data_IF_116793206798
#
_entry.id   IF_116793206798
#
_cell.length_a   1.000
_cell.length_b   1.000
_cell.length_c   1.000
_cell.angle_alpha   90.00
_cell.angle_beta   90.00
_cell.angle_gamma   90.00
#
_symmetry.space_group_name_H-M   'P 1'
#
loop_
_entity.id
_entity.type
_entity.pdbx_description
1 polymer ?
#
# COMPACT_ATOMS: atom_id res chain seq x y z
N UNK A 1 17.44 -7.00 6.06
CA UNK A 1 17.24 -5.72 5.53
C UNK A 1 16.53 -4.87 4.22
N UNK A 2 16.34 -3.79 4.52
CA UNK A 2 15.44 -2.95 2.90
C UNK A 2 15.98 -1.95 2.76
N UNK A 3 15.14 -1.41 1.94
CA UNK A 3 15.67 -0.31 1.13
C UNK A 3 14.55 -0.24 -0.03
N UNK A 4 15.34 1.39 -0.68
CA UNK A 4 14.60 1.15 -2.53
C UNK A 4 15.42 0.53 -3.45
N UNK A 5 14.65 0.11 -4.33
CA UNK A 5 15.59 -0.44 -5.48
C UNK A 5 16.74 -0.04 -5.92
N UNK A 6 17.05 1.46 -5.88
CA UNK A 6 18.58 2.14 -6.16
C UNK A 6 19.73 1.86 -5.21
N UNK A 7 19.17 1.21 -3.72
CA UNK A 7 20.28 0.72 -2.73
C UNK A 7 20.70 -0.71 -2.86
N UNK A 8 20.19 -1.45 -3.94
CA UNK A 8 20.60 -2.78 -4.15
C UNK A 8 21.73 -2.88 -4.48
N UNK A 9 22.44 -1.86 -5.43
CA UNK A 9 23.87 -1.93 -5.73
C UNK A 9 23.54 -0.04 -5.74
N UNK A 10 25.00 0.43 -5.57
CA UNK A 10 25.99 -0.34 -5.03
C UNK A 10 26.30 -0.82 -3.49
N UNK A 11 24.74 0.45 -2.85
CA UNK A 11 25.35 0.12 -1.23
C UNK A 11 24.79 -0.94 -0.60
N UNK A 12 23.94 -1.96 -0.68
CA UNK A 12 23.75 -2.97 0.11
C UNK A 12 24.27 -3.70 -0.30
N UNK A 13 25.16 -4.13 -1.65
CA UNK A 13 25.93 -5.05 -2.17
C UNK A 13 27.54 -4.51 -1.21
N UNK A 14 27.93 -3.87 -1.39
CA UNK A 14 28.79 -2.94 -0.85
C UNK A 14 29.18 -3.25 1.02
N UNK A 15 27.75 -3.11 1.49
CA UNK A 15 27.68 -3.43 2.74
C UNK A 15 27.71 -4.53 3.11
N UNK A 16 27.21 -5.57 2.28
CA UNK A 16 26.92 -7.33 2.64
C UNK A 16 28.69 -7.73 2.60
N UNK A 17 29.41 -6.98 1.16
CA UNK A 17 30.76 -7.59 1.41
C UNK A 17 31.65 -6.81 2.26
N UNK A 18 31.72 -6.17 3.24
CA UNK A 18 32.32 -5.27 4.16
C UNK A 18 31.84 -6.00 5.33
N UNK A 19 30.87 -6.22 5.67
CA UNK A 19 30.29 -6.76 6.66
C UNK A 19 30.78 -8.41 6.58
N UNK A 20 30.80 -9.39 5.63
CA UNK A 20 31.47 -10.89 5.33
C UNK A 20 33.12 -10.40 5.45
N UNK A 21 33.66 -9.34 4.84
CA UNK A 21 35.23 -9.50 5.32
C UNK A 21 35.13 -9.28 6.67
N UNK A 22 35.10 -8.41 8.05
CA UNK A 22 35.02 -7.94 8.83
C UNK A 22 34.75 -9.48 9.37
N UNK A 23 33.59 -10.23 9.54
CA UNK A 23 33.16 -10.88 11.06
C UNK A 23 33.00 -11.82 10.18
N UNK A 24 33.14 -12.42 9.09
CA UNK A 24 32.97 -13.91 8.08
C UNK A 24 31.12 -14.33 8.26
N UNK A 25 30.72 -13.24 8.37
CA UNK A 25 29.19 -13.94 8.53
C UNK A 25 28.16 -13.01 7.33
N UNK A 26 26.90 -13.54 6.96
CA UNK A 26 26.24 -12.59 5.99
C UNK A 26 25.36 -11.34 7.06
N UNK A 27 25.67 -9.94 5.94
CA UNK A 27 24.77 -9.05 6.96
C UNK A 27 23.69 -9.25 7.16
N UNK A 28 22.71 -10.00 6.27
CA UNK A 28 21.31 -10.13 6.66
C UNK A 28 20.98 -11.36 5.78
N UNK A 29 19.68 -12.42 6.26
CA UNK A 29 18.88 -13.73 5.78
C UNK A 29 18.12 -13.26 5.07
N UNK A 30 17.55 -11.88 5.12
CA UNK A 30 16.50 -11.63 4.03
C UNK A 30 16.79 -9.80 3.50
N UNK A 31 17.28 -9.96 2.25
CA UNK A 31 17.05 -8.38 1.30
C UNK A 31 15.34 -8.47 0.83
N UNK A 32 15.14 -7.58 0.94
CA UNK A 32 13.60 -6.73 0.62
C UNK A 32 14.10 -5.20 -0.46
N UNK A 33 14.06 -4.83 -1.77
CA UNK A 33 13.70 -3.76 -2.03
C UNK A 33 12.40 -3.15 -2.10
N UNK A 34 11.78 -1.95 -2.38
CA UNK A 34 10.74 -1.42 -3.21
C UNK A 34 10.93 -0.57 -4.17
N UNK A 35 9.91 -0.61 -5.34
CA UNK A 35 10.15 0.44 -6.15
C UNK A 35 10.43 1.60 -6.01
N UNK A 36 10.95 3.01 -6.72
CA UNK A 36 10.73 4.41 -6.33
C UNK A 36 9.51 4.50 -6.99
N UNK A 37 9.02 6.06 -5.94
CA UNK A 37 8.37 6.44 -6.20
C UNK A 37 8.43 7.74 -7.30
N UNK A 38 8.05 7.82 -8.04
CA UNK A 38 8.37 8.91 -9.37
C UNK A 38 7.41 10.72 -9.40
N UNK A 39 7.44 11.42 -9.38
CA UNK A 39 6.58 12.24 -9.70
C UNK A 39 6.80 13.27 -11.01
N UNK A 40 6.01 13.47 -11.69
CA UNK A 40 6.33 14.30 -12.93
C UNK A 40 6.91 13.99 -14.20
N UNK A 41 7.53 12.53 -14.12
CA UNK A 41 8.41 11.32 -14.82
C UNK A 41 9.55 11.63 -13.72
N UNK A 42 10.39 11.78 -12.80
CA UNK A 42 11.45 11.86 -11.85
C UNK A 42 11.08 11.49 -10.73
N UNK A 43 12.12 10.56 -10.45
CA UNK A 43 12.46 9.65 -8.94
C UNK A 43 11.99 11.27 -7.80
N UNK A 44 11.24 11.10 -7.44
CA UNK A 44 10.96 12.13 -5.84
C UNK A 44 12.53 11.82 -5.03
N UNK A 45 13.00 13.21 -4.98
CA UNK A 45 14.05 13.65 -4.07
C UNK A 45 14.68 15.31 -3.60
N UNK A 46 14.53 15.21 -2.48
CA UNK A 46 15.10 16.61 -1.49
C UNK A 46 15.51 17.10 -2.52
N UNK A 47 16.63 17.28 -3.11
CA UNK A 47 17.39 17.71 -3.82
C UNK A 47 16.66 18.50 -5.13
N UNK A 48 15.50 17.87 -5.70
CA UNK A 48 15.09 18.24 -6.71
C UNK A 48 13.58 19.20 -6.08
N UNK A 49 13.64 19.03 -4.87
CA UNK A 49 12.28 20.11 -4.65
C UNK A 49 10.59 19.05 -5.05
N UNK A 50 10.86 17.62 -5.44
CA UNK A 50 9.50 17.30 -6.13
C UNK A 50 9.13 16.45 -5.08
N UNK A 51 9.23 16.79 -4.04
CA UNK A 51 8.29 15.26 -2.94
C UNK A 51 6.62 16.13 -3.21
N UNK A 52 5.95 14.78 -2.77
CA UNK A 52 4.64 14.78 -2.45
C UNK A 52 4.48 14.89 -1.13
N UNK A 53 4.34 15.50 -0.39
CA UNK A 53 4.58 15.52 1.25
C UNK A 53 2.98 15.22 1.78
N UNK A 54 2.93 14.03 2.12
CA UNK A 54 1.22 13.81 2.86
C UNK A 54 0.60 15.17 3.77
N UNK A 55 1.70 15.65 4.54
CA UNK A 55 1.26 16.57 5.63
C UNK A 55 0.78 18.25 4.91
N UNK A 56 0.86 18.18 3.22
CA UNK A 56 0.14 19.33 2.68
C UNK A 56 -0.83 18.58 1.92
N UNK A 57 -1.09 17.40 1.38
CA UNK A 57 -2.03 16.90 1.27
C UNK A 57 -3.47 16.84 2.27
N UNK A 58 -2.97 16.50 3.86
CA UNK A 58 -3.64 16.50 4.75
C UNK A 58 -4.06 18.03 4.97
N UNK A 59 -3.50 19.18 4.67
CA UNK A 59 -3.67 20.52 5.16
C UNK A 59 -4.51 20.94 3.58
N UNK A 60 -4.61 20.20 2.62
CA UNK A 60 -5.51 20.36 1.19
C UNK A 60 -6.87 19.84 1.86
N UNK A 61 -7.06 18.92 2.91
CA UNK A 61 -8.01 18.66 3.06
C UNK A 61 -8.20 17.23 2.40
N UNK A 62 -7.42 15.92 2.28
CA UNK A 62 -7.86 15.09 1.44
C UNK A 62 -7.50 13.95 2.66
N UNK A 63 -8.31 13.29 2.92
CA UNK A 63 -8.62 12.16 4.01
C UNK A 63 -6.97 10.80 3.50
N UNK A 64 -6.58 10.64 4.88
CA UNK A 64 -5.73 10.06 5.11
C UNK A 64 -6.12 8.87 4.32
N UNK A 65 -6.86 8.29 4.60
CA UNK A 65 -7.52 6.90 4.39
C UNK A 65 -7.35 6.58 2.58
N UNK A 66 -7.79 7.82 2.03
CA UNK A 66 -7.20 8.06 -0.04
C UNK A 66 -6.02 8.24 -0.24
N UNK A 67 -4.83 8.81 1.06
CA UNK A 67 -3.79 8.95 0.56
C UNK A 67 -2.94 7.03 0.81
N UNK A 68 -3.34 6.71 1.90
CA UNK A 68 -3.34 4.89 1.92
C UNK A 68 -3.98 4.22 0.73
N UNK A 69 -5.01 4.36 0.44
CA UNK A 69 -5.65 3.81 -0.68
C UNK A 69 -4.90 3.90 -1.89
N UNK A 70 -4.54 4.84 -2.35
CA UNK A 70 -3.37 5.44 -3.73
C UNK A 70 -2.39 4.54 -3.75
N UNK A 71 -1.55 4.74 -2.45
CA UNK A 71 -0.39 3.83 -2.05
C UNK A 71 -0.87 2.34 -2.42
N UNK A 72 -1.55 2.01 -1.67
CA UNK A 72 -1.49 0.44 -1.66
C UNK A 72 -2.04 0.05 -3.07
N UNK A 73 -2.67 1.07 -3.65
CA UNK A 73 -2.99 0.50 -5.37
C UNK A 73 -2.12 -0.10 -5.91
N UNK A 74 -0.51 0.41 -5.97
CA UNK A 74 0.60 0.18 -6.00
C UNK A 74 1.31 -1.53 -5.44
N UNK A 75 1.71 -2.46 -6.57
CA UNK A 75 2.51 -3.31 -5.54
C UNK A 75 3.89 -2.89 -5.61
N UNK A 76 4.58 -2.78 -4.23
CA UNK A 76 5.97 -2.52 -3.40
C UNK A 76 7.13 -2.55 -4.56
N UNK A 77 6.90 -4.17 -5.24
CA UNK A 77 8.18 -3.95 -5.47
C UNK A 77 7.98 -3.30 -6.76
N UNK A 78 7.50 -2.72 -7.60
CA UNK A 78 7.45 -1.78 -8.92
C UNK A 78 7.60 -0.40 -8.40
N UNK A 79 8.15 -0.02 -9.20
CA UNK A 79 7.90 1.92 -9.36
C UNK A 79 7.03 2.26 -9.90
N UNK A 80 6.62 3.17 -9.77
CA UNK A 80 5.04 3.67 -9.76
C UNK A 80 5.37 5.48 -9.70
N UNK A 81 4.58 6.15 -10.25
CA UNK A 81 4.28 7.52 -10.53
C UNK A 81 3.20 7.91 -10.00
N UNK A 82 3.60 8.99 -8.69
CA UNK A 82 2.45 9.93 -8.31
C UNK A 82 1.63 10.55 -9.07
N UNK A 83 0.01 10.30 -9.32
CA UNK A 83 -0.14 11.40 -10.46
C UNK A 83 -1.93 11.83 -9.43
N UNK A 84 -1.99 12.90 -9.85
CA UNK A 84 -3.37 13.71 -9.20
C UNK A 84 -4.52 12.53 -9.70
N UNK A 85 -4.70 11.86 -11.20
CA UNK A 85 -5.67 10.89 -11.03
C UNK A 85 -5.49 9.87 -10.36
N UNK A 86 -4.38 9.27 -10.01
CA UNK A 86 -4.00 7.90 -8.77
C UNK A 86 -5.09 8.75 -8.03
N UNK A 87 -4.73 9.96 -7.15
CA UNK A 87 -5.28 10.35 -6.07
C UNK A 87 -6.67 10.55 -6.33
N UNK A 88 -7.50 11.05 -7.13
CA UNK A 88 -8.61 10.93 -7.49
C UNK A 88 -9.63 9.89 -7.57
N UNK A 89 -8.80 8.98 -8.11
CA UNK A 89 -9.16 7.66 -7.79
C UNK A 89 -9.37 6.78 -6.77
N UNK A 90 -8.28 7.24 -5.87
CA UNK A 90 -8.63 6.24 -4.63
C UNK A 90 -9.31 7.49 -3.86
N UNK A 91 -9.78 8.52 -4.13
CA UNK A 91 -10.80 9.43 -3.03
C UNK A 91 -12.25 8.68 -3.37
N UNK A 92 -12.20 8.81 -5.13
CA UNK A 92 -13.57 7.79 -5.44
C UNK A 92 -13.30 6.47 -4.93
N UNK A 93 -12.45 5.60 -4.95
CA UNK A 93 -12.50 4.70 -4.14
C UNK A 93 -12.93 4.59 -2.63
N UNK A 94 -12.60 5.34 -1.90
CA UNK A 94 -12.78 5.76 -0.20
C UNK A 94 -14.37 6.11 -0.23
N UNK A 95 -14.82 6.65 -1.53
CA UNK A 95 -16.13 7.11 -0.97
C UNK A 95 -17.15 6.23 -1.43
N UNK A 96 -16.65 5.34 -2.00
CA UNK A 96 -17.92 4.31 -2.70
C UNK A 96 -17.57 3.08 -1.12
N UNK A 97 -16.28 2.64 -0.48
CA UNK A 97 -16.09 1.91 0.70
C UNK A 97 -17.18 2.74 1.44
N UNK A 98 -16.99 3.75 1.61
CA UNK A 98 -17.85 4.66 3.12
C UNK A 98 -19.18 4.29 3.04
N UNK A 99 -19.51 3.89 1.39
CA UNK A 99 -21.18 4.42 0.98
C UNK A 99 -21.76 3.17 1.25
N UNK A 100 -20.52 1.71 1.46
CA UNK A 100 -21.02 0.24 1.44
C UNK A 100 -21.02 -0.27 2.87
N UNK A 101 -19.67 0.35 3.64
CA UNK A 101 -19.68 -0.12 5.02
C UNK A 101 -20.74 -0.38 5.99
N UNK A 102 -22.43 0.85 6.06
CA UNK A 102 -23.02 0.96 6.47
C UNK A 102 -24.31 0.16 6.19
N UNK A 103 -24.26 -1.18 4.90
CA UNK A 103 -25.33 -1.61 4.39
C UNK A 103 -25.23 -2.55 5.44
N UNK A 104 -26.63 -3.84 5.76
CA UNK A 104 -26.88 -4.65 6.23
C UNK A 104 -26.40 -5.78 5.66
N UNK A 105 -25.11 -6.56 6.92
CA UNK A 105 -24.53 -7.61 5.93
C UNK A 105 -25.10 -8.98 7.00
N UNK A 106 -24.45 -9.91 6.34
CA UNK A 106 -24.65 -11.33 6.63
C UNK A 106 -23.88 -11.65 8.19
N UNK A 107 -24.16 -12.95 8.75
CA UNK A 107 -23.68 -13.34 9.96
C UNK A 107 -22.00 -13.71 9.61
N UNK A 108 -21.61 -13.96 8.19
CA UNK A 108 -20.48 -14.67 8.49
C UNK A 108 -19.87 -13.79 7.21
N UNK A 109 -18.50 -13.25 7.26
CA UNK A 109 -17.89 -12.33 5.70
C UNK A 109 -16.50 -13.63 5.35
N UNK A 110 -16.34 -13.76 4.39
CA UNK A 110 -15.13 -14.44 3.68
C UNK A 110 -13.94 -14.12 3.28
N UNK A 111 -14.36 -12.42 3.23
CA UNK A 111 -13.41 -11.36 3.06
C UNK A 111 -12.56 -11.09 3.59
N UNK A 112 -12.30 -11.54 5.07
CA UNK A 112 -10.95 -11.42 6.08
C UNK A 112 -10.10 -12.91 5.37
N UNK A 113 -10.33 -13.73 5.04
CA UNK A 113 -9.38 -15.04 4.71
C UNK A 113 -9.14 -14.79 3.07
N UNK A 114 -10.06 -14.15 2.25
CA UNK A 114 -9.83 -13.49 0.80
C UNK A 114 -8.62 -12.58 1.11
N UNK A 115 -8.64 -11.61 1.70
CA UNK A 115 -7.46 -10.66 1.68
C UNK A 115 -6.30 -10.70 2.78
N UNK A 116 -6.51 -11.94 3.51
CA UNK A 116 -5.00 -12.70 4.21
C UNK A 116 -4.50 -13.57 3.35
N UNK A 117 -5.26 -14.45 2.33
CA UNK A 117 -4.43 -15.43 1.16
C UNK A 117 -3.78 -14.45 0.58
N UNK A 118 -4.75 -13.30 -0.10
CA UNK A 118 -3.66 -12.48 -1.24
C UNK A 118 -2.62 -11.33 -0.45
N UNK A 119 -2.89 -11.18 0.59
CA UNK A 119 -1.81 -10.63 1.24
C UNK A 119 -0.06 -11.64 1.37
N UNK A 120 -0.52 -12.60 1.90
CA UNK A 120 0.34 -13.78 1.95
C UNK A 120 1.32 -13.76 0.81
N UNK A 121 0.60 -13.44 -0.39
CA UNK A 121 1.40 -14.07 -2.10
C UNK A 121 2.25 -12.13 -2.06
N UNK A 122 3.73 -12.06 -1.42
CA UNK A 122 4.22 -11.38 -1.94
C UNK A 122 3.64 -9.68 -1.78
N UNK A 123 2.73 -9.13 -0.54
CA UNK A 123 1.63 -8.44 0.04
C UNK A 123 1.27 -7.88 -1.34
N UNK A 124 0.53 -8.38 -2.13
CA UNK A 124 -0.10 -8.07 -3.23
C UNK A 124 -1.15 -7.48 -2.69
N UNK A 125 -1.36 -6.18 -2.40
CA UNK A 125 -2.00 -5.04 -2.30
C UNK A 125 -3.00 -4.87 -3.03
N UNK A 126 -2.38 -4.16 -4.64
CA UNK A 126 -3.76 -4.31 -5.41
C UNK A 126 -4.80 -4.98 -5.25
N UNK A 127 -4.52 -6.56 -5.35
CA UNK A 127 -5.46 -7.60 -6.09
C UNK A 127 -6.23 -7.71 -4.19
N UNK A 128 -5.63 -7.15 -3.12
CA UNK A 128 -6.63 -7.06 -1.78
C UNK A 128 -7.75 -6.04 -2.26
N UNK A 129 -7.17 -4.50 -2.49
CA UNK A 129 -8.22 -3.88 -3.04
C UNK A 129 -9.39 -4.11 -4.04
N UNK A 130 -8.95 -4.45 -5.00
CA UNK A 130 -9.83 -5.53 -5.96
C UNK A 130 -11.22 -6.34 -5.32
N UNK A 131 -10.50 -7.19 -4.03
CA UNK A 131 -11.43 -7.92 -3.84
C UNK A 131 -12.64 -7.08 -2.77
N UNK A 132 -12.11 -6.00 -2.35
CA UNK A 132 -13.27 -5.19 -1.94
C UNK A 132 -14.46 -4.44 -2.84
N UNK A 133 -13.85 -3.60 -3.64
CA UNK A 133 -14.26 -3.32 -5.25
C UNK A 133 -15.50 -4.14 -5.34
N UNK A 134 -15.11 -5.57 -5.51
CA UNK A 134 -15.91 -6.48 -6.74
C UNK A 134 -16.71 -6.93 -5.97
N UNK A 135 -16.86 -6.62 -4.07
CA UNK A 135 -17.82 -7.04 -3.11
C UNK A 135 -18.73 -5.85 -3.44
N UNK A 136 -17.98 -4.73 -3.38
CA UNK A 136 -19.07 -3.53 -3.88
C UNK A 136 -20.04 -3.43 -5.23
N UNK A 137 -19.11 -3.76 -6.36
CA UNK A 137 -19.54 -3.68 -7.29
C UNK A 137 -20.76 -5.32 -7.31
N UNK A 138 -20.58 -6.12 -6.90
CA UNK A 138 -21.44 -7.17 -6.95
C UNK A 138 -22.77 -6.96 -6.08
N UNK A 139 -22.87 -5.91 -5.36
CA UNK A 139 -23.91 -5.57 -4.64
C UNK A 139 -23.84 -6.31 -3.44
N UNK A 140 -23.31 -7.00 -3.10
CA UNK A 140 -22.84 -7.73 -1.53
C UNK A 140 -22.76 -7.01 -0.62
N UNK A 141 -23.35 -6.94 0.82
CA UNK A 141 -23.30 -6.30 1.83
C UNK A 141 -21.41 -7.03 2.78
N UNK A 142 -21.30 -6.13 3.85
CA UNK A 142 -20.20 -6.52 4.47
C UNK A 142 -20.82 -7.89 5.23
N UNK A 143 -20.11 -8.74 5.36
CA UNK A 143 -20.06 -10.26 6.54
C UNK A 143 -19.34 -9.66 7.45
N UNK A 144 -19.61 -10.14 8.82
CA UNK A 144 -19.39 -10.18 10.20
C UNK A 144 -17.65 -10.07 9.80
N UNK A 145 -16.84 -9.22 10.54
CA UNK A 145 -15.93 -9.35 10.25
C UNK A 145 -15.18 -8.40 9.43
N UNK A 146 -15.92 -8.13 8.08
CA UNK A 146 -15.27 -8.07 7.02
C UNK A 146 -14.73 -6.41 7.08
N UNK A 147 -14.94 -5.42 7.86
CA UNK A 147 -14.71 -3.91 8.18
C UNK A 147 -13.65 -4.39 9.24
N UNK A 148 -13.50 -5.09 9.85
CA UNK A 148 -12.80 -5.52 11.15
C UNK A 148 -11.09 -5.83 10.32
N UNK A 149 -11.21 -6.97 9.41
CA UNK A 149 -10.26 -7.01 8.82
C UNK A 149 -9.74 -6.24 7.67
N UNK A 150 -10.58 -5.24 7.19
CA UNK A 150 -10.34 -4.36 6.58
C UNK A 150 -9.18 -3.19 7.07
N UNK A 151 -10.03 -2.78 8.04
CA UNK A 151 -8.98 -2.04 9.38
C UNK A 151 -7.72 -2.47 9.49
N UNK A 152 -7.66 -3.96 10.00
CA UNK A 152 -6.50 -4.45 10.41
C UNK A 152 -5.46 -4.98 9.26
N UNK A 153 -6.06 -5.07 8.17
CA UNK A 153 -4.91 -6.01 7.28
C UNK A 153 -4.54 -4.52 6.36
N UNK A 154 -5.33 -3.61 5.80
CA UNK A 154 -4.89 -2.74 4.94
C UNK A 154 -5.00 -1.19 5.81
N UNK A 155 -5.47 -1.00 6.61
CA UNK A 155 -5.44 0.15 7.96
C UNK A 155 -6.09 0.92 7.16
N UNK A 156 -7.83 0.87 6.62
CA UNK A 156 -8.51 2.01 5.95
C UNK A 156 -9.84 1.46 6.81
N UNK A 157 -9.45 2.23 8.01
CA UNK A 157 -11.22 2.38 9.12
C UNK A 157 -12.52 2.74 8.65
N UNK A 158 -13.55 2.13 8.37
CA UNK A 158 -14.58 2.34 7.41
C UNK A 158 -15.74 3.03 8.78
N UNK A 159 -15.74 2.81 9.36
CA UNK A 159 -16.69 2.51 10.39
C UNK A 159 -15.96 3.15 12.26
N UNK A 160 -16.56 4.08 12.92
CA UNK A 160 -16.25 4.50 14.16
C UNK A 160 -15.54 3.47 14.90
#
# INVERSE_FOLDING_TARGET
NGGGADLAFPHHEFTAGHTAALTGHQHAHLWSHVGLVSYQGTPMSKSLGNLVLVSRLIVQGVDPRAIRLAILSQHYRGGWEWTDALLESAQARLTSWLAWAPTPGRRHGTLTQELRTTLADDLDTPSALARVDARIAAHQPPGGGDLDAIAALLGVRLVE
#
